data_IF_320587259420
#
_entry.id   IF_320587259420
#
_cell.length_a   1.000
_cell.length_b   1.000
_cell.length_c   1.000
_cell.angle_alpha   90.00
_cell.angle_beta   90.00
_cell.angle_gamma   90.00
#
_symmetry.space_group_name_H-M   'P 1'
#
loop_
_entity.id
_entity.type
_entity.pdbx_description
1 polymer ?
#
# COMPACT_ATOMS: atom_id res chain seq x y z
N UNK A 1 -26.34 -26.35 20.55
CA UNK A 1 -26.79 -25.40 19.13
C UNK A 1 -25.04 -25.82 18.31
N UNK A 2 -24.77 -26.83 18.13
CA UNK A 2 -23.44 -27.42 17.65
C UNK A 2 -23.74 -28.36 16.55
N UNK A 3 -25.27 -28.55 16.28
CA UNK A 3 -25.06 -29.55 14.83
C UNK A 3 -24.99 -29.01 13.32
N UNK A 4 -25.86 -27.81 13.27
CA UNK A 4 -25.98 -26.79 12.13
C UNK A 4 -24.68 -26.52 11.57
N UNK A 5 -24.05 -26.39 12.20
CA UNK A 5 -22.88 -25.44 11.82
C UNK A 5 -21.37 -26.44 11.28
N UNK A 6 -21.28 -27.94 11.48
CA UNK A 6 -20.63 -28.77 10.68
C UNK A 6 -21.60 -28.81 9.84
N UNK A 7 -22.60 -29.31 9.42
CA UNK A 7 -23.68 -29.06 8.11
C UNK A 7 -22.94 -28.28 7.17
N UNK A 8 -23.10 -27.06 7.38
CA UNK A 8 -23.12 -26.36 6.83
C UNK A 8 -21.42 -26.28 6.03
N UNK A 9 -20.25 -26.42 7.30
CA UNK A 9 -19.12 -26.10 7.05
C UNK A 9 -18.93 -27.59 6.15
N UNK A 10 -19.45 -28.93 5.86
CA UNK A 10 -19.24 -29.94 5.42
C UNK A 10 -19.80 -29.79 4.02
N UNK A 11 -20.73 -28.88 3.96
CA UNK A 11 -21.40 -28.53 2.80
C UNK A 11 -20.69 -27.59 1.43
N UNK A 12 -19.76 -26.77 2.71
CA UNK A 12 -18.77 -25.78 1.68
C UNK A 12 -17.95 -26.36 1.15
N UNK A 13 -17.35 -27.26 1.99
CA UNK A 13 -16.33 -28.18 1.71
C UNK A 13 -16.37 -28.97 0.79
N UNK A 14 -17.67 -29.59 0.79
CA UNK A 14 -18.33 -30.20 -0.80
C UNK A 14 -18.22 -29.02 -1.93
N UNK A 15 -19.02 -28.04 -1.68
CA UNK A 15 -19.16 -27.43 -3.06
C UNK A 15 -17.64 -26.84 -3.23
N UNK A 16 -16.67 -26.84 -2.39
CA UNK A 16 -15.36 -26.41 -2.54
C UNK A 16 -14.47 -27.17 -3.64
N UNK A 17 -14.59 -28.15 -2.92
CA UNK A 17 -14.26 -29.86 -4.03
C UNK A 17 -14.48 -29.95 -5.30
N UNK A 18 -15.92 -29.77 -5.48
CA UNK A 18 -17.00 -30.25 -7.21
C UNK A 18 -16.32 -29.08 -7.90
N UNK A 19 -15.90 -27.81 -7.19
CA UNK A 19 -15.23 -26.83 -8.57
C UNK A 19 -13.79 -27.26 -8.62
N UNK A 20 -13.11 -28.10 -8.13
CA UNK A 20 -11.69 -28.08 -8.03
C UNK A 20 -10.95 -26.93 -7.68
N UNK A 21 -11.54 -26.20 -7.01
CA UNK A 21 -10.38 -25.05 -6.11
C UNK A 21 -9.70 -25.08 -5.10
N UNK A 22 -8.58 -25.01 -5.15
CA UNK A 22 -7.64 -25.34 -4.14
C UNK A 22 -8.30 -23.97 -3.22
N UNK A 23 -7.66 -24.33 -1.77
CA UNK A 23 -7.89 -23.68 -0.80
C UNK A 23 -7.26 -22.52 -0.60
N UNK A 24 -5.58 -22.61 -1.46
CA UNK A 24 -5.05 -20.91 -2.01
C UNK A 24 -6.09 -20.06 -2.79
N UNK A 25 -6.37 -20.87 -3.72
CA UNK A 25 -7.00 -19.91 -4.77
C UNK A 25 -8.07 -19.25 -4.13
N UNK A 26 -9.12 -20.03 -3.36
CA UNK A 26 -10.20 -19.47 -2.72
C UNK A 26 -9.81 -18.04 -1.89
N UNK A 27 -8.55 -18.24 -1.08
CA UNK A 27 -8.27 -17.28 -0.68
C UNK A 27 -7.53 -16.31 -0.67
N UNK A 28 -6.86 -16.34 -1.90
CA UNK A 28 -6.62 -15.11 -2.57
C UNK A 28 -7.37 -14.72 -3.55
N UNK A 29 -8.29 -15.40 -4.00
CA UNK A 29 -9.57 -14.45 -4.54
C UNK A 29 -10.15 -13.54 -3.68
N UNK A 30 -10.60 -14.79 -2.29
CA UNK A 30 -11.32 -13.32 -1.54
C UNK A 30 -10.41 -12.32 -0.62
N UNK A 31 -8.97 -12.20 -0.72
CA UNK A 31 -8.19 -11.15 -0.06
C UNK A 31 -8.02 -9.84 -1.56
N UNK A 32 -7.99 -10.45 -2.17
CA UNK A 32 -8.07 -9.47 -3.44
C UNK A 32 -9.08 -8.48 -3.63
N UNK A 33 -10.43 -9.14 -3.53
CA UNK A 33 -12.20 -8.73 -3.70
C UNK A 33 -11.86 -7.67 -2.41
N UNK A 34 -11.13 -8.34 -0.97
CA UNK A 34 -11.43 -6.93 0.08
C UNK A 34 -10.37 -5.87 -0.19
N UNK A 35 -9.28 -5.87 -0.96
CA UNK A 35 -8.37 -4.86 -1.55
C UNK A 35 -8.89 -3.98 -2.26
N UNK A 36 -9.56 -4.69 -3.33
CA UNK A 36 -10.01 -3.86 -4.36
C UNK A 36 -11.45 -2.85 -3.82
N UNK A 37 -12.34 -3.51 -2.88
CA UNK A 37 -13.27 -2.58 -2.24
C UNK A 37 -12.89 -1.44 -1.36
N UNK A 38 -11.78 -2.28 -0.45
CA UNK A 38 -11.12 -1.07 0.43
C UNK A 38 -10.35 -0.18 -0.55
N UNK A 39 -9.81 -0.42 -1.86
CA UNK A 39 -9.34 0.85 -2.75
C UNK A 39 -10.37 1.21 -3.38
N UNK A 40 -11.83 0.67 -3.95
CA UNK A 40 -12.54 1.57 -4.55
C UNK A 40 -13.05 2.47 -3.44
N UNK A 41 -13.15 2.13 -2.62
CA UNK A 41 -13.84 2.99 -1.15
C UNK A 41 -13.14 4.21 -1.19
N UNK A 42 -11.29 3.71 -0.83
CA UNK A 42 -10.58 5.38 -0.62
C UNK A 42 -10.91 5.58 -1.90
N UNK A 43 -11.09 5.70 -3.41
CA UNK A 43 -11.18 6.11 -4.11
C UNK A 43 -12.48 7.02 -4.18
N UNK A 44 -13.35 7.03 -3.87
CA UNK A 44 -14.97 7.50 -3.66
C UNK A 44 -14.57 8.57 -2.44
N UNK A 45 -13.76 8.44 -1.84
CA UNK A 45 -13.31 9.71 -0.92
C UNK A 45 -12.14 10.67 -1.41
N UNK A 46 -11.50 10.11 -2.50
CA UNK A 46 -10.79 10.54 -3.20
C UNK A 46 -9.30 11.04 -2.63
N UNK A 47 -9.01 9.88 -1.23
CA UNK A 47 -8.32 9.71 -0.21
C UNK A 47 -7.34 8.94 -1.42
N UNK A 48 -7.42 8.02 -2.12
CA UNK A 48 -6.37 7.03 -3.14
C UNK A 48 -5.88 8.16 -3.74
N UNK A 49 -6.45 8.99 -4.19
CA UNK A 49 -5.83 9.97 -5.43
C UNK A 49 -4.60 10.88 -4.78
N UNK A 50 -5.28 11.33 -3.45
CA UNK A 50 -4.03 12.21 -3.11
C UNK A 50 -2.98 11.89 -2.85
N UNK A 51 -2.23 10.68 -2.85
CA UNK A 51 -0.83 10.28 -3.24
C UNK A 51 -0.35 10.68 -4.44
N UNK A 52 -0.43 10.24 -5.23
CA UNK A 52 -0.75 10.40 -6.82
C UNK A 52 -0.45 11.93 -7.21
N UNK A 53 -1.60 12.57 -6.44
CA UNK A 53 -1.76 14.27 -7.08
C UNK A 53 -0.74 15.04 -6.72
N UNK A 54 -0.44 14.58 -5.08
CA UNK A 54 0.44 15.74 -3.71
C UNK A 54 2.22 15.39 -4.56
N UNK A 55 2.56 13.93 -4.95
CA UNK A 55 3.72 13.66 -5.43
C UNK A 55 4.18 13.67 -6.65
N UNK A 56 4.99 15.18 -6.87
CA UNK A 56 5.97 15.52 -7.93
C UNK A 56 6.90 14.00 -8.21
N UNK A 57 7.58 13.70 -7.27
CA UNK A 57 8.87 12.72 -7.17
C UNK A 57 9.02 11.46 -8.33
N UNK A 58 7.49 11.32 -8.23
CA UNK A 58 7.12 10.01 -8.98
C UNK A 58 7.07 8.88 -7.98
N UNK A 59 7.46 8.90 -6.50
CA UNK A 59 7.71 7.55 -6.16
C UNK A 59 6.55 6.85 -5.53
N UNK A 60 5.44 7.75 -5.48
CA UNK A 60 4.01 7.42 -4.90
C UNK A 60 3.69 6.24 -5.97
N UNK A 61 3.99 6.70 -7.52
CA UNK A 61 3.31 6.02 -8.57
C UNK A 61 4.62 4.91 -8.73
N UNK A 62 6.08 4.87 -8.39
CA UNK A 62 6.81 3.49 -8.69
C UNK A 62 6.15 3.04 -7.53
N UNK A 63 6.44 2.96 -5.98
CA UNK A 63 5.18 2.10 -5.05
C UNK A 63 3.61 1.95 -5.55
N UNK A 64 2.87 2.44 -5.95
CA UNK A 64 2.08 1.24 -6.80
C UNK A 64 2.10 0.32 -7.96
N UNK A 65 3.13 0.65 -8.79
CA UNK A 65 3.84 -0.45 -10.02
C UNK A 65 4.37 -0.96 -8.99
N UNK A 66 5.50 -1.26 -8.23
CA UNK A 66 5.86 -2.36 -7.65
C UNK A 66 5.02 -3.33 -6.64
N UNK A 67 3.84 -2.69 -6.36
CA UNK A 67 2.89 -3.41 -5.77
C UNK A 67 2.14 -4.58 -6.25
N UNK A 68 1.55 -3.62 -7.60
CA UNK A 68 1.19 -4.51 -9.01
C UNK A 68 1.80 -5.76 -9.12
N UNK A 69 2.96 -5.49 -9.19
CA UNK A 69 3.94 -6.58 -9.29
C UNK A 69 4.27 -7.40 -8.56
N UNK A 70 4.13 -7.17 -7.28
CA UNK A 70 3.98 -8.24 -5.79
C UNK A 70 2.74 -8.69 -6.33
N UNK A 71 1.59 -8.09 -6.19
CA UNK A 71 0.17 -9.17 -6.26
C UNK A 71 0.83 -10.42 -7.28
N UNK A 72 1.11 -9.66 -8.70
CA UNK A 72 1.49 -10.54 -9.75
C UNK A 72 2.45 -12.10 -9.69
N UNK A 73 3.50 -11.53 -8.59
CA UNK A 73 4.29 -13.01 -8.07
C UNK A 73 3.85 -13.45 -7.18
N UNK A 74 2.78 -12.89 -6.37
CA UNK A 74 1.50 -13.89 -5.10
C UNK A 74 0.96 -15.03 -6.12
N UNK A 75 0.12 -14.31 -6.98
CA UNK A 75 -0.61 -15.38 -7.97
C UNK A 75 0.58 -16.29 -8.63
N UNK A 76 1.84 -16.12 -8.91
CA UNK A 76 2.73 -17.66 -9.30
C UNK A 76 3.40 -17.49 -8.39
N UNK A 77 2.71 -17.41 -6.60
CA UNK A 77 3.40 -18.15 -5.90
C UNK A 77 4.94 -18.10 -5.72
N UNK A 78 5.59 -16.81 -6.04
CA UNK A 78 7.05 -16.92 -5.97
C UNK A 78 7.65 -15.88 -4.59
N UNK A 79 6.99 -16.62 -3.41
CA UNK A 79 6.97 -16.45 -1.81
C UNK A 79 8.04 -15.18 -1.92
N UNK A 80 9.47 -16.10 -2.19
CA UNK A 80 10.29 -14.94 -1.80
C UNK A 80 10.78 -13.46 -2.96
N UNK A 81 10.34 -13.38 -4.06
CA UNK A 81 9.89 -12.54 -5.14
C UNK A 81 8.94 -11.53 -4.29
N UNK A 82 8.35 -11.58 -3.23
CA UNK A 82 6.38 -11.02 -2.59
C UNK A 82 7.41 -10.68 -1.73
N UNK A 83 8.07 -11.62 -0.79
CA UNK A 83 9.02 -10.80 0.15
C UNK A 83 9.84 -9.80 0.24
N UNK A 84 11.01 -9.89 -0.85
CA UNK A 84 11.62 -8.93 -1.31
C UNK A 84 11.27 -7.79 -2.00
N UNK A 85 9.91 -7.87 -2.52
CA UNK A 85 9.12 -7.02 -3.34
C UNK A 85 8.34 -5.92 -1.98
N UNK A 86 7.89 -6.28 -1.09
CA UNK A 86 7.51 -5.86 -0.05
C UNK A 86 8.32 -4.95 0.82
N UNK A 87 9.37 -5.40 0.68
CA UNK A 87 10.58 -5.05 1.92
C UNK A 87 11.07 -3.89 0.63
N UNK A 88 10.85 -3.66 -0.52
CA UNK A 88 11.25 -2.43 -1.26
C UNK A 88 9.95 -1.68 -1.43
N UNK A 89 8.75 -1.63 -1.33
CA UNK A 89 7.98 -0.95 -1.14
C UNK A 89 8.03 0.09 0.45
N UNK A 90 8.94 -0.11 1.32
CA UNK A 90 9.25 0.22 2.60
C UNK A 90 10.30 0.88 2.11
N UNK A 91 11.55 0.56 1.66
CA UNK A 91 12.55 1.34 0.78
C UNK A 91 12.32 2.60 0.44
N UNK A 92 11.21 2.54 -0.68
CA UNK A 92 11.09 3.96 -1.68
C UNK A 92 10.28 4.46 -0.45
N UNK A 93 9.21 4.27 -0.18
CA UNK A 93 8.49 5.44 1.08
C UNK A 93 9.55 6.05 2.08
N UNK A 94 10.57 5.75 2.16
CA UNK A 94 11.71 6.27 3.49
C UNK A 94 12.68 6.92 2.42
N UNK A 95 12.97 7.06 1.05
CA UNK A 95 13.12 7.51 -0.16
C UNK A 95 12.33 8.80 -0.29
N UNK A 96 11.13 8.60 0.18
CA UNK A 96 9.98 9.76 -0.04
C UNK A 96 10.38 10.78 0.91
N UNK A 97 10.63 9.99 2.27
CA UNK A 97 10.76 11.15 3.62
C UNK A 97 11.79 11.60 2.81
N UNK A 98 12.88 11.31 3.01
CA UNK A 98 13.96 11.96 2.59
C UNK A 98 13.66 13.07 1.44
N UNK A 99 13.69 12.72 -0.02
CA UNK A 99 12.93 13.81 -0.76
C UNK A 99 12.06 14.75 -0.73
N UNK A 100 10.90 14.12 0.44
CA UNK A 100 10.41 15.62 0.77
C UNK A 100 10.79 16.47 1.80
N UNK A 101 11.41 15.80 2.38
CA UNK A 101 12.04 16.75 3.80
C UNK A 101 13.35 17.65 3.11
N UNK A 102 14.31 17.17 1.83
CA UNK A 102 14.84 18.00 1.53
C UNK A 102 14.19 19.35 0.86
N UNK A 103 13.26 19.10 -0.14
CA UNK A 103 11.94 19.58 -0.39
C UNK A 103 11.70 21.07 0.16
N UNK A 104 10.96 20.31 1.57
CA UNK A 104 9.97 21.10 2.68
C UNK A 104 11.02 22.49 2.77
N UNK A 105 12.74 22.16 3.45
CA UNK A 105 13.89 22.83 3.39
C UNK A 105 14.51 23.65 2.73
N UNK A 106 13.94 22.99 1.36
CA UNK A 106 14.78 23.80 -0.01
C UNK A 106 14.08 25.28 0.03
N UNK A 107 13.18 25.70 0.31
CA UNK A 107 12.13 27.03 0.03
C UNK A 107 12.35 27.76 1.78
N UNK A 108 13.19 27.14 2.22
CA UNK A 108 13.43 28.10 3.72
C UNK A 108 14.81 28.41 3.64
N UNK A 109 14.39 30.13 3.97
CA UNK A 109 15.60 31.31 3.80
C UNK A 109 15.24 31.62 5.40
N UNK A 110 16.67 31.19 6.10
CA UNK A 110 17.24 31.76 7.61
C UNK A 110 17.38 33.20 7.48
N UNK A 111 17.41 33.94 6.80
CA UNK A 111 17.80 35.42 7.07
C UNK A 111 16.83 36.36 6.46
N UNK A 112 15.66 36.00 5.95
CA UNK A 112 14.39 36.55 5.14
C UNK A 112 13.43 36.42 6.32
N UNK A 113 13.96 35.89 7.70
CA UNK A 113 12.63 35.48 8.54
C UNK A 113 12.04 36.53 9.23
N UNK A 114 12.39 37.95 9.21
CA UNK A 114 12.05 39.09 10.15
C UNK A 114 11.58 39.38 8.72
N UNK A 115 11.14 38.98 7.67
CA UNK A 115 10.25 40.06 6.78
C UNK A 115 8.91 39.10 6.64
N UNK A 116 7.59 39.61 7.04
CA UNK A 116 6.51 38.73 7.22
C UNK A 116 6.26 38.06 5.37
N UNK A 117 6.25 39.45 4.74
CA UNK A 117 5.91 38.92 3.21
C UNK A 117 6.73 37.81 2.28
N UNK A 118 7.73 37.30 2.85
CA UNK A 118 9.06 36.00 2.90
C UNK A 118 8.09 34.69 4.07
N UNK A 119 7.44 35.12 5.11
CA UNK A 119 6.86 33.82 6.12
C UNK A 119 5.84 32.77 5.20
N UNK A 120 5.06 33.32 4.74
CA UNK A 120 3.96 32.65 3.87
C UNK A 120 4.19 31.85 2.72
N UNK A 121 5.10 32.21 1.67
CA UNK A 121 6.17 31.29 0.85
C UNK A 121 6.60 29.43 1.67
N UNK A 122 7.39 30.31 2.57
CA UNK A 122 8.61 29.57 3.34
C UNK A 122 7.69 28.36 3.85
N UNK A 123 6.17 28.60 4.57
CA UNK A 123 5.50 27.86 5.21
C UNK A 123 4.68 26.91 4.15
N UNK A 124 4.37 27.21 3.42
CA UNK A 124 3.99 26.93 2.21
C UNK A 124 4.57 25.55 1.14
N UNK A 125 6.41 25.94 1.14
CA UNK A 125 7.04 24.74 0.57
C UNK A 125 6.97 23.67 1.80
N UNK A 126 7.38 24.29 2.98
CA UNK A 126 7.35 23.01 4.42
C UNK A 126 6.00 22.47 4.46
N UNK A 127 4.36 22.86 4.11
CA UNK A 127 3.84 22.17 4.21
C UNK A 127 3.71 21.13 3.09
N UNK A 128 4.08 21.89 1.64
CA UNK A 128 4.20 20.65 0.57
C UNK A 128 5.18 19.82 0.86
N UNK A 129 6.65 20.03 1.07
CA UNK A 129 7.79 18.70 1.21
C UNK A 129 7.35 17.93 2.15
N UNK A 130 6.55 18.23 3.48
CA UNK A 130 6.05 17.49 4.16
C UNK A 130 5.27 16.55 4.00
N UNK A 131 4.03 17.14 3.30
CA UNK A 131 3.34 16.06 2.79
C UNK A 131 3.63 15.35 1.97
N UNK A 132 4.33 15.73 0.98
CA UNK A 132 5.02 14.32 -0.20
C UNK A 132 6.04 13.65 0.56
N UNK A 133 6.48 13.54 1.84
CA UNK A 133 6.64 12.99 2.88
C UNK A 133 5.80 11.81 3.10
N UNK A 134 5.27 12.66 3.94
CA UNK A 134 4.21 11.47 4.85
C UNK A 134 3.03 10.45 3.69
N UNK A 135 3.15 10.76 2.53
CA UNK A 135 2.07 10.53 1.79
C UNK A 135 3.29 8.70 0.92
N UNK A 136 4.43 9.43 0.73
CA UNK A 136 5.10 8.38 0.00
C UNK A 136 5.25 7.32 1.11
N UNK A 137 5.60 7.54 2.39
CA UNK A 137 5.75 6.91 3.14
C UNK A 137 4.82 5.86 3.74
N UNK A 138 3.59 6.37 4.18
CA UNK A 138 2.15 5.90 3.83
C UNK A 138 1.84 4.64 3.02
N UNK A 139 2.03 5.24 1.65
CA UNK A 139 1.84 4.40 0.44
C UNK A 139 2.59 2.87 0.59
N UNK A 140 3.67 3.36 1.03
CA UNK A 140 4.96 2.29 0.94
C UNK A 140 4.83 1.25 2.09
N UNK A 141 4.25 1.96 3.50
CA UNK A 141 4.23 0.68 4.01
C UNK A 141 2.25 0.11 4.27
N UNK A 142 1.85 0.70 4.01
CA UNK A 142 0.58 -0.02 3.40
C UNK A 142 0.29 -1.40 2.27
N UNK A 143 1.74 -0.63 1.92
CA UNK A 143 1.65 -1.80 0.68
C UNK A 143 2.38 -2.71 0.97
N UNK A 144 3.44 -2.62 1.84
CA UNK A 144 4.00 -3.42 2.72
C UNK A 144 3.77 -4.45 3.37
N UNK A 145 2.50 -3.78 4.29
CA UNK A 145 1.56 -4.46 5.46
C UNK A 145 0.73 -5.80 4.53
N UNK A 146 0.58 -4.99 3.60
CA UNK A 146 -0.88 -6.28 2.33
C UNK A 146 0.11 -7.07 1.90
N UNK A 147 1.03 -6.80 1.01
CA UNK A 147 2.22 -8.03 0.27
C UNK A 147 2.77 -9.38 1.86
N UNK A 148 3.06 -8.76 2.61
CA UNK A 148 3.69 -9.57 4.04
C UNK A 148 2.08 -9.84 4.34
N UNK A 149 1.18 -9.69 4.59
CA UNK A 149 -0.16 -10.40 4.95
C UNK A 149 -0.36 -11.18 4.13
N UNK A 150 -0.19 -10.88 2.99
CA UNK A 150 -0.57 -12.29 1.76
C UNK A 150 0.59 -13.52 1.67
N UNK A 151 1.59 -13.07 2.11
CA UNK A 151 3.32 -13.92 2.06
C UNK A 151 2.56 -14.92 3.14
N UNK A 152 2.33 -14.38 4.50
CA UNK A 152 2.24 -15.09 5.75
C UNK A 152 0.95 -16.40 5.54
N UNK A 153 0.27 -15.44 5.45
CA UNK A 153 -1.05 -16.37 5.03
C UNK A 153 -1.64 -17.24 3.95
N UNK A 154 -0.70 -16.60 3.08
CA UNK A 154 -0.75 -18.13 2.06
C UNK A 154 0.24 -18.74 1.80
N UNK A 155 1.54 -18.82 2.37
CA UNK A 155 2.92 -19.57 1.73
C UNK A 155 2.63 -20.71 3.16
N UNK A 156 1.88 -20.36 4.46
CA UNK A 156 1.65 -21.61 5.49
C UNK A 156 0.98 -22.77 5.10
N UNK A 157 0.35 -22.81 3.87
CA UNK A 157 -0.89 -24.02 3.67
C UNK A 157 0.52 -25.34 2.56
N UNK A 158 1.60 -25.01 2.44
CA UNK A 158 2.78 -26.25 2.07
C UNK A 158 3.23 -27.04 3.38
#
# INVERSE_FOLDING_TARGET
MRRGDNIMKGFLQKLINICGISTFTTKFIILHIILAVLFFILYLFGIAEMPFTADITYMSTGIGILFLVGIGFSAMQRWKAVAWLADMLVFFGLLGTIIGAVIAFSGVDPEQVTNIDNIIPMISSLIYGIGIALYTTLVGSVGYIWLSFLHHLLNDEK
#
